data_IF_878427153864
#
_entry.id   IF_878427153864
#
_cell.length_a   1.000
_cell.length_b   1.000
_cell.length_c   1.000
_cell.angle_alpha   90.00
_cell.angle_beta   90.00
_cell.angle_gamma   90.00
#
_symmetry.space_group_name_H-M   'P 1'
#
loop_
_entity.id
_entity.type
_entity.pdbx_description
1 polymer ?
#
# COMPACT_ATOMS: atom_id res chain seq x y z
N UNK A 1 -13.25 37.04 15.74
CA UNK A 1 -12.61 35.64 15.52
C UNK A 1 -13.18 34.58 15.17
N UNK A 2 -12.83 33.56 14.13
CA UNK A 2 -13.60 32.48 13.90
C UNK A 2 -13.14 31.12 14.22
N UNK A 3 -13.33 30.98 15.24
CA UNK A 3 -13.32 29.27 15.81
C UNK A 3 -12.64 28.40 14.99
N UNK A 4 -12.00 28.11 14.46
CA UNK A 4 -11.59 26.64 13.94
C UNK A 4 -12.75 25.56 14.26
N UNK A 5 -13.92 25.13 13.72
CA UNK A 5 -14.22 23.99 13.93
C UNK A 5 -13.39 22.83 14.36
N UNK A 6 -13.47 22.00 15.28
CA UNK A 6 -12.81 20.92 15.02
C UNK A 6 -12.93 20.07 13.91
N UNK A 7 -12.03 19.61 13.01
CA UNK A 7 -12.28 18.52 12.39
C UNK A 7 -12.51 17.09 13.30
N UNK A 8 -13.59 15.96 12.82
CA UNK A 8 -13.33 15.02 13.20
C UNK A 8 -12.17 14.06 12.89
N UNK A 9 -11.84 12.98 13.48
CA UNK A 9 -10.70 12.57 13.41
C UNK A 9 -11.34 11.71 11.95
N UNK A 10 -9.90 11.03 11.74
CA UNK A 10 -10.39 10.47 10.21
C UNK A 10 -9.82 9.04 10.51
N UNK A 11 -10.97 8.38 10.45
CA UNK A 11 -10.98 7.09 11.01
C UNK A 11 -9.76 5.78 10.00
N UNK A 12 -9.39 6.47 9.05
CA UNK A 12 -8.39 5.32 8.20
C UNK A 12 -7.66 5.62 8.76
N UNK A 13 -6.80 6.83 9.24
CA UNK A 13 -5.29 7.19 9.98
C UNK A 13 -5.62 5.85 10.85
N UNK A 14 -6.49 5.49 11.68
CA UNK A 14 -6.21 4.41 12.62
C UNK A 14 -5.94 3.41 11.88
N UNK A 15 -6.48 2.97 11.13
CA UNK A 15 -6.40 1.44 10.34
C UNK A 15 -5.22 1.35 9.79
N UNK A 16 -4.95 2.27 8.77
CA UNK A 16 -3.66 2.08 7.84
C UNK A 16 -2.20 2.41 9.12
N UNK A 17 -2.15 2.87 10.06
CA UNK A 17 -1.27 3.53 10.82
C UNK A 17 -1.52 1.82 11.95
N UNK A 18 -2.58 0.77 12.09
CA UNK A 18 -2.61 -0.53 12.34
C UNK A 18 -2.15 -1.68 11.90
N UNK A 19 -2.14 -1.67 10.88
CA UNK A 19 -1.99 -2.29 9.39
C UNK A 19 -0.19 -2.30 9.36
N UNK A 20 0.41 -1.17 9.15
CA UNK A 20 1.36 -0.79 8.85
C UNK A 20 2.55 -1.32 9.89
N UNK A 21 1.60 -1.15 11.21
CA UNK A 21 2.28 -2.09 12.35
C UNK A 21 2.58 -3.20 12.37
N UNK A 22 1.52 -3.97 11.57
CA UNK A 22 1.41 -5.37 11.57
C UNK A 22 2.21 -5.47 10.42
N UNK A 23 1.92 -5.57 9.57
CA UNK A 23 3.58 -5.54 8.47
C UNK A 23 4.51 -5.56 8.95
N UNK A 24 5.00 -4.36 9.58
CA UNK A 24 6.15 -4.04 10.36
C UNK A 24 7.06 -5.44 11.43
N UNK A 25 5.88 -5.80 12.28
CA UNK A 25 6.13 -6.98 13.11
C UNK A 25 5.96 -8.38 12.13
N UNK A 26 5.92 -8.39 11.14
CA UNK A 26 5.58 -9.74 10.68
C UNK A 26 6.29 -9.36 9.15
N UNK A 27 7.52 -8.43 8.87
CA UNK A 27 7.87 -8.51 7.80
C UNK A 27 8.60 -9.84 7.41
N UNK A 28 9.55 -9.87 8.23
CA UNK A 28 10.39 -11.43 8.30
C UNK A 28 9.52 -12.71 7.71
N UNK A 29 8.30 -13.16 8.67
CA UNK A 29 7.37 -13.87 7.64
C UNK A 29 6.54 -13.38 6.66
N UNK A 30 6.14 -12.28 6.47
CA UNK A 30 5.56 -12.27 4.82
C UNK A 30 7.12 -12.67 3.93
N UNK A 31 7.88 -11.88 4.17
CA UNK A 31 9.07 -11.93 3.16
C UNK A 31 9.37 -13.55 3.19
N UNK A 32 10.13 -13.77 4.07
CA UNK A 32 9.91 -15.46 3.88
C UNK A 32 9.18 -16.48 3.47
N UNK A 33 7.91 -16.04 3.58
CA UNK A 33 6.84 -16.77 2.57
C UNK A 33 6.58 -16.04 1.33
N UNK A 34 7.36 -15.34 0.67
CA UNK A 34 6.94 -14.87 -0.49
C UNK A 34 6.42 -15.69 -1.56
N UNK A 35 7.31 -16.98 -1.58
CA UNK A 35 6.75 -17.42 -3.08
C UNK A 35 5.55 -18.57 -2.52
N UNK A 36 4.93 -18.68 -1.40
CA UNK A 36 3.84 -19.04 -1.44
C UNK A 36 2.28 -17.77 -1.27
N UNK A 37 2.80 -16.67 -1.29
CA UNK A 37 1.89 -15.76 -1.48
C UNK A 37 1.88 -15.46 -3.12
N UNK A 38 2.98 -15.67 -3.99
CA UNK A 38 2.94 -15.77 -5.16
C UNK A 38 1.97 -17.10 -5.52
N UNK A 39 1.87 -18.12 -4.88
CA UNK A 39 1.19 -19.49 -5.65
C UNK A 39 -0.16 -19.41 -5.22
N UNK A 40 -0.94 -18.87 -3.94
CA UNK A 40 -2.36 -18.73 -3.56
C UNK A 40 -3.20 -17.78 -3.79
N UNK A 41 -4.30 -18.31 -4.74
CA UNK A 41 -5.02 -16.78 -5.02
C UNK A 41 -5.72 -16.06 -3.79
N UNK A 42 -6.19 -16.87 -2.60
CA UNK A 42 -6.66 -16.45 -1.69
C UNK A 42 -5.30 -15.21 -0.98
N UNK A 43 -4.25 -15.68 -1.18
CA UNK A 43 -3.29 -14.42 -0.38
C UNK A 43 -2.69 -13.61 -1.41
N UNK A 44 -2.32 -13.75 -2.28
CA UNK A 44 -2.07 -12.79 -3.71
C UNK A 44 -3.12 -12.00 -3.86
N UNK A 45 -4.69 -11.62 -3.81
CA UNK A 45 -5.51 -10.50 -3.82
C UNK A 45 -6.05 -10.36 -2.55
N UNK A 46 -5.26 -10.40 -1.25
CA UNK A 46 -5.37 -9.66 -0.23
C UNK A 46 -5.06 -8.46 -0.23
N UNK A 47 -5.83 -7.36 -0.14
CA UNK A 47 -5.60 -5.97 -0.12
C UNK A 47 -5.48 -5.33 1.30
N UNK A 48 -4.55 -4.70 1.60
CA UNK A 48 -4.15 -3.31 2.91
C UNK A 48 -4.83 -2.19 2.43
N UNK A 49 -5.08 -1.48 3.37
CA UNK A 49 -5.60 0.54 3.61
C UNK A 49 -3.69 0.90 3.84
N UNK A 50 -3.06 0.21 4.03
CA UNK A 50 -1.77 0.34 3.32
C UNK A 50 -1.11 0.42 2.50
N UNK A 51 -1.32 -0.33 1.86
CA UNK A 51 -0.75 -0.74 0.44
C UNK A 51 -2.02 -0.30 -0.79
N UNK A 52 -0.96 1.33 -1.30
CA UNK A 52 -1.79 1.87 -2.28
C UNK A 52 -0.68 2.98 -3.17
N UNK A 53 -0.72 2.83 -4.32
CA UNK A 53 -0.43 3.89 -5.15
C UNK A 53 -1.45 4.88 -5.66
N UNK A 54 -0.94 6.29 -5.45
CA UNK A 54 -1.75 7.21 -5.93
C UNK A 54 -0.86 8.12 -6.93
N UNK A 55 -1.03 8.37 -8.26
CA UNK A 55 -0.82 9.34 -9.02
C UNK A 55 -1.51 10.42 -10.22
N UNK A 56 -1.24 11.68 -10.41
CA UNK A 56 -2.30 12.14 -10.68
C UNK A 56 -2.04 11.57 -12.39
N UNK A 57 -2.99 11.67 -12.97
CA UNK A 57 -2.57 11.48 -14.62
C UNK A 57 -2.24 10.20 -15.05
N UNK A 58 -2.18 9.49 -14.09
CA UNK A 58 -1.57 8.28 -14.85
C UNK A 58 -2.48 7.15 -14.09
N UNK A 59 -2.97 6.47 -15.11
CA UNK A 59 -3.99 5.33 -15.29
C UNK A 59 -2.98 4.01 -14.26
N UNK A 60 -4.31 3.26 -13.64
CA UNK A 60 -4.07 2.27 -12.44
C UNK A 60 -3.37 2.76 -11.35
N UNK A 61 -3.44 3.87 -11.14
CA UNK A 61 -3.87 4.29 -9.33
C UNK A 61 -4.97 3.32 -8.93
N UNK A 62 -4.41 3.33 -7.74
CA UNK A 62 -5.52 2.59 -6.52
C UNK A 62 -4.84 1.34 -5.53
N UNK A 63 -5.97 0.90 -4.44
CA UNK A 63 -4.94 -0.38 -3.91
C UNK A 63 -4.12 -1.19 -4.51
N UNK A 64 -3.41 -1.77 -3.73
CA UNK A 64 -1.98 -2.75 -4.61
C UNK A 64 -2.99 -4.51 -3.20
N UNK A 65 -2.40 -5.09 -4.04
CA UNK A 65 -2.70 -6.19 -3.38
C UNK A 65 -1.09 -6.95 -2.67
N UNK A 66 -1.19 -7.64 -1.89
CA UNK A 66 -0.11 -7.92 -1.22
C UNK A 66 0.54 -9.54 -2.10
N UNK A 67 0.38 -9.67 -3.15
CA UNK A 67 1.04 -10.64 -4.39
C UNK A 67 1.58 -9.10 -4.99
N UNK A 68 0.76 -8.21 -5.59
CA UNK A 68 1.77 -6.77 -6.53
C UNK A 68 2.41 -6.52 -5.72
N UNK A 69 2.63 -6.10 -3.90
CA UNK A 69 3.71 -6.04 -3.02
C UNK A 69 5.00 -6.49 -3.03
N UNK A 70 4.47 -8.24 -3.16
CA UNK A 70 5.70 -9.54 -3.18
C UNK A 70 6.46 -9.33 -4.21
N UNK A 71 5.62 -9.04 -5.62
CA UNK A 71 6.41 -8.87 -6.65
C UNK A 71 7.33 -7.64 -6.53
N UNK A 72 6.52 -6.18 -6.92
CA UNK A 72 7.82 -4.99 -6.12
C UNK A 72 8.60 -5.08 -5.29
N UNK A 73 8.19 -5.90 -4.28
CA UNK A 73 9.67 -6.16 -3.06
C UNK A 73 10.95 -6.43 -3.79
N UNK A 74 10.91 -7.99 -4.60
CA UNK A 74 11.49 -8.52 -5.88
C UNK A 74 12.63 -7.54 -6.54
N UNK A 75 11.87 -6.44 -6.88
CA UNK A 75 12.48 -5.11 -7.43
C UNK A 75 13.89 -4.50 -7.15
N UNK A 76 14.76 -4.07 -7.83
CA UNK A 76 15.49 -2.81 -7.42
C UNK A 76 14.31 -1.65 -6.98
N UNK A 77 13.85 -1.17 -7.80
CA UNK A 77 12.65 -0.10 -8.15
C UNK A 77 11.52 -0.06 -6.70
N UNK A 78 11.35 -1.34 -5.83
CA UNK A 78 10.28 -1.98 -4.82
C UNK A 78 11.15 -1.39 -3.73
N UNK A 79 12.85 -0.87 -3.62
CA UNK A 79 13.64 -1.62 -2.76
C UNK A 79 14.24 0.46 -2.55
N UNK A 80 14.69 0.66 -1.16
CA UNK A 80 15.26 2.01 -0.96
C UNK A 80 16.73 1.59 -0.02
N UNK A 81 16.91 2.77 0.46
CA UNK A 81 18.20 2.92 1.41
C UNK A 81 17.44 3.78 2.55
N UNK A 82 17.90 3.00 4.02
CA UNK A 82 17.34 3.67 5.04
C UNK A 82 18.27 4.33 5.25
N UNK A 83 17.66 6.08 5.68
CA UNK A 83 18.77 7.42 6.10
C UNK A 83 19.38 6.87 7.32
N UNK A 84 18.81 6.38 8.20
CA UNK A 84 19.35 5.74 9.56
C UNK A 84 20.73 4.94 9.51
N UNK A 85 20.05 3.62 8.82
CA UNK A 85 21.03 2.48 8.52
C UNK A 85 21.50 1.98 7.91
N UNK A 86 21.06 2.49 6.35
CA UNK A 86 21.60 2.39 5.11
C UNK A 86 20.95 0.88 5.02
N UNK A 87 20.72 0.18 5.60
CA UNK A 87 19.80 -1.11 5.59
C UNK A 87 18.61 -0.41 4.02
N UNK A 88 18.57 -2.01 3.63
CA UNK A 88 17.27 -1.93 2.66
C UNK A 88 15.93 -1.31 3.06
N UNK A 89 14.90 -0.66 2.42
CA UNK A 89 13.86 -0.30 2.88
C UNK A 89 13.07 -1.15 1.68
N UNK A 90 11.84 -1.71 1.85
CA UNK A 90 10.49 -1.80 1.05
C UNK A 90 9.65 -1.12 0.95
N UNK A 91 9.24 -0.58 -0.47
CA UNK A 91 8.16 0.41 -0.96
C UNK A 91 7.22 -0.25 -0.53
N UNK A 92 6.08 0.51 0.37
CA UNK A 92 4.66 0.06 0.76
C UNK A 92 3.20 0.57 0.36
N UNK A 93 3.84 1.97 0.22
CA UNK A 93 2.93 2.98 -0.41
C UNK A 93 3.26 4.01 -1.27
N UNK A 94 2.91 4.93 -1.72
CA UNK A 94 3.57 5.92 -2.75
C UNK A 94 2.19 6.65 -3.41
N UNK A 95 2.39 7.97 -3.46
CA UNK A 95 1.87 8.97 -4.63
C UNK A 95 2.08 10.35 -4.91
N UNK A 96 1.59 10.80 -5.79
CA UNK A 96 1.59 12.53 -5.82
C UNK A 96 1.14 13.10 -6.84
N UNK A 97 1.88 13.98 -7.50
CA UNK A 97 1.75 14.58 -8.59
C UNK A 97 2.81 14.86 -9.20
N UNK A 98 3.26 13.82 -10.31
CA UNK A 98 4.77 14.58 -11.23
C UNK A 98 4.87 15.69 -11.52
N UNK A 99 3.90 16.67 -11.89
CA UNK A 99 4.11 18.15 -12.20
C UNK A 99 4.31 18.86 -12.02
N UNK A 100 4.16 18.72 -10.24
CA UNK A 100 4.47 19.87 -9.43
C UNK A 100 5.84 19.37 -8.44
N UNK A 101 5.84 18.19 -8.34
CA UNK A 101 7.18 17.55 -7.76
C UNK A 101 7.13 17.19 -6.09
N UNK A 102 5.52 17.54 -5.88
CA UNK A 102 4.61 16.89 -5.01
C UNK A 102 4.59 15.30 -5.06
N UNK A 103 5.37 14.72 -4.11
CA UNK A 103 5.02 13.24 -4.31
C UNK A 103 5.98 12.86 -2.97
N UNK A 104 5.30 11.96 -2.79
CA UNK A 104 5.39 10.68 -1.11
C UNK A 104 6.07 9.33 -1.30
N UNK A 105 6.70 8.74 -1.00
CA UNK A 105 6.64 7.45 -0.97
C UNK A 105 7.06 7.02 0.49
N UNK A 106 6.71 6.41 0.89
CA UNK A 106 6.78 5.15 2.58
C UNK A 106 7.04 3.84 2.40
N UNK A 107 7.69 3.42 3.11
CA UNK A 107 7.95 2.25 2.85
C UNK A 107 8.71 1.77 4.61
N UNK A 108 9.15 0.15 4.71
CA UNK A 108 9.82 0.09 5.61
C UNK A 108 10.78 -0.87 6.08
N UNK A 109 11.96 -0.15 6.57
CA UNK A 109 12.88 -0.72 6.95
C UNK A 109 13.04 -1.68 7.90
N UNK A 110 13.42 -3.20 7.46
CA UNK A 110 13.18 -3.89 8.63
C UNK A 110 14.55 -4.41 9.73
N UNK A 111 15.78 -3.06 9.57
CA UNK A 111 16.74 -3.38 10.23
C UNK A 111 16.74 -2.16 11.61
N UNK A 112 15.67 -1.30 11.35
CA UNK A 112 15.89 -0.04 12.27
C UNK A 112 14.77 -0.38 12.73
N UNK A 113 13.23 -1.12 12.26
CA UNK A 113 12.23 -1.47 12.42
C UNK A 113 10.98 -0.46 12.78
N UNK A 114 11.41 0.64 11.44
CA UNK A 114 10.37 1.43 11.53
C UNK A 114 10.25 2.07 10.36
N UNK A 115 9.18 2.97 10.02
CA UNK A 115 8.49 3.38 8.93
C UNK A 115 9.68 4.39 8.64
N UNK A 116 9.65 4.34 6.85
CA UNK A 116 10.57 5.44 6.46
C UNK A 116 9.90 6.37 5.43
N UNK A 117 9.20 7.61 5.39
CA UNK A 117 9.31 8.55 4.37
C UNK A 117 10.75 8.80 4.18
N UNK A 118 10.68 8.40 2.63
CA UNK A 118 12.13 9.01 2.16
C UNK A 118 11.58 9.40 0.37
N UNK A 119 12.08 10.90 0.35
CA UNK A 119 11.80 11.51 -1.05
C UNK A 119 13.27 11.03 -2.09
N UNK A 120 12.64 9.96 -3.53
CA UNK A 120 13.71 10.08 -3.85
C UNK A 120 13.89 11.48 -5.11
N UNK A 121 15.39 11.82 -4.99
CA UNK A 121 15.48 12.96 -5.55
C UNK A 121 15.56 12.79 -7.35
N UNK A 122 14.68 11.57 -7.61
CA UNK A 122 15.01 11.35 -8.99
C UNK A 122 13.21 11.46 -9.53
N UNK A 123 13.54 11.48 -10.69
CA UNK A 123 11.62 11.43 -11.42
C UNK A 123 10.77 10.64 -11.21
N UNK A 124 9.83 10.06 -10.26
CA UNK A 124 8.78 9.57 -9.33
C UNK A 124 8.69 8.72 -10.50
N UNK A 125 8.14 9.33 -11.90
CA UNK A 125 6.94 8.20 -13.04
C UNK A 125 7.91 7.40 -13.00
N UNK A 126 9.36 7.52 -13.65
CA UNK A 126 10.02 6.37 -14.00
C UNK A 126 10.32 5.40 -13.10
N UNK A 127 10.90 5.38 -11.54
CA UNK A 127 11.36 4.81 -10.98
C UNK A 127 10.25 4.20 -10.45
N UNK A 128 8.98 4.14 -9.80
CA UNK A 128 7.92 4.23 -8.63
C UNK A 128 6.53 3.75 -9.69
N UNK A 129 6.10 4.18 -10.86
CA UNK A 129 5.45 3.49 -11.57
C UNK A 129 5.37 2.49 -12.59
N UNK A 130 6.55 2.56 -13.25
CA UNK A 130 6.65 1.27 -13.80
C UNK A 130 6.54 -0.01 -13.58
N UNK A 131 7.24 -0.08 -12.03
CA UNK A 131 7.51 -1.43 -11.29
C UNK A 131 6.25 -1.77 -10.78
N UNK A 132 5.59 -0.44 -10.66
CA UNK A 132 3.67 -1.06 -9.76
C UNK A 132 3.11 -1.35 -11.16
N UNK A 133 3.04 -1.12 -11.99
CA UNK A 133 2.06 -0.97 -13.83
C UNK A 133 2.69 -2.66 -13.53
N UNK A 134 3.73 -2.94 -14.26
CA UNK A 134 4.22 -3.94 -14.06
C UNK A 134 3.95 -5.14 -13.18
N UNK A 135 3.46 -4.53 -12.00
CA UNK A 135 2.88 -5.83 -10.66
C UNK A 135 1.87 -5.74 -10.88
N UNK A 136 0.84 -4.83 -11.24
CA UNK A 136 -0.59 -4.82 -11.65
C UNK A 136 -1.14 -5.83 -12.96
N UNK A 137 0.14 -5.74 -14.11
CA UNK A 137 0.08 -6.51 -15.18
C UNK A 137 0.37 -8.22 -14.53
N UNK A 138 0.36 -8.42 -13.81
CA UNK A 138 1.15 -9.46 -13.51
C UNK A 138 0.01 -10.33 -12.34
N UNK A 139 -0.72 -8.86 -11.85
CA UNK A 139 -2.23 -9.54 -11.30
C UNK A 139 -2.98 -10.11 -12.73
N UNK A 140 -3.35 -9.32 -13.60
CA UNK A 140 -4.37 -9.73 -14.18
C UNK A 140 -4.19 -11.24 -15.28
N UNK A 141 -2.37 -11.27 -15.38
CA UNK A 141 -1.90 -12.88 -16.13
C UNK A 141 -2.38 -13.94 -14.69
N UNK A 142 -2.17 -13.73 -13.65
CA UNK A 142 -2.48 -14.42 -12.60
C UNK A 142 -4.06 -14.57 -11.94
N UNK A 143 -4.53 -13.69 -12.35
CA UNK A 143 -6.02 -13.84 -11.79
C UNK A 143 -6.50 -14.66 -13.42
N UNK A 144 -6.24 -14.38 -14.69
CA UNK A 144 -6.75 -14.85 -15.53
C UNK A 144 -6.02 -16.41 -15.63
N UNK A 145 -5.29 -16.77 -15.15
CA UNK A 145 -4.47 -18.46 -14.83
C UNK A 145 -5.34 -19.14 -14.16
N UNK A 146 -5.74 -18.38 -12.77
CA UNK A 146 -6.56 -19.36 -11.56
C UNK A 146 -8.28 -18.67 -11.95
N UNK A 147 -8.47 -18.14 -13.30
CA UNK A 147 -9.92 -18.10 -13.54
C UNK A 147 -10.95 -17.64 -11.94
N UNK A 148 -10.14 -16.28 -11.37
CA UNK A 148 -10.43 -16.15 -10.14
C UNK A 148 -11.25 -14.31 -10.39
N UNK A 149 -11.94 -13.61 -9.85
CA UNK A 149 -12.44 -12.40 -9.49
C UNK A 149 -10.76 -11.12 -9.32
N UNK A 150 -10.15 -11.52 -8.95
CA UNK A 150 -8.97 -10.47 -8.51
C UNK A 150 -9.22 -10.10 -6.82
N UNK A 151 -9.95 -10.77 -6.57
CA UNK A 151 -10.00 -10.41 -5.15
C UNK A 151 -10.24 -11.54 -4.33
N UNK A 152 -10.09 -11.09 -2.88
CA UNK A 152 -9.84 -12.19 -1.76
C UNK A 152 -11.12 -11.43 -0.90
N UNK A 153 -11.76 -12.53 -0.23
CA UNK A 153 -12.29 -12.06 1.33
C UNK A 153 -11.66 -12.31 2.43
N UNK A 154 -10.30 -12.16 2.33
CA UNK A 154 -9.12 -12.20 3.38
C UNK A 154 -8.47 -10.89 3.55
N UNK A 155 -8.27 -10.85 4.41
CA UNK A 155 -7.79 -9.23 5.04
C UNK A 155 -6.06 -9.57 5.49
N UNK A 156 -5.44 -8.83 5.62
CA UNK A 156 -3.88 -8.91 6.11
C UNK A 156 -3.36 -9.82 7.10
N UNK A 157 -4.44 -9.53 8.22
CA UNK A 157 -4.75 -9.96 9.25
C UNK A 157 -4.82 -11.56 9.20
N UNK A 158 -6.05 -11.74 8.56
CA UNK A 158 -6.46 -13.99 8.14
C UNK A 158 -4.96 -13.84 7.64
N UNK A 159 -4.39 -13.59 6.80
CA UNK A 159 -3.10 -14.28 5.95
C UNK A 159 -1.49 -14.09 7.04
N UNK A 160 -1.61 -12.90 7.81
CA UNK A 160 -0.36 -12.92 9.22
C UNK A 160 -1.04 -14.19 9.45
N UNK A 161 -1.88 -14.32 10.18
CA UNK A 161 -2.53 -15.59 11.37
C UNK A 161 -2.22 -16.67 10.72
N UNK A 162 -2.76 -16.98 9.19
CA UNK A 162 -2.71 -18.06 8.50
C UNK A 162 -0.74 -18.85 8.60
N UNK A 163 -0.02 -17.61 8.16
CA UNK A 163 1.63 -17.71 8.02
C UNK A 163 2.14 -18.01 9.45
N UNK A 164 1.65 -18.27 10.76
CA UNK A 164 1.70 -18.32 12.30
C UNK A 164 2.16 -16.91 12.56
N UNK A 165 2.06 -16.06 12.35
CA UNK A 165 2.10 -14.69 13.03
C UNK A 165 1.77 -14.03 13.73
N UNK A 166 2.19 -12.74 14.64
CA UNK A 166 1.90 -12.57 15.60
C UNK A 166 0.48 -11.33 15.01
N UNK A 167 -0.50 -11.50 15.78
CA UNK A 167 -1.76 -10.33 15.73
C UNK A 167 -1.89 -10.19 17.21
N UNK A 168 -1.55 -8.77 17.61
CA UNK A 168 -2.16 -8.70 19.18
C UNK A 168 -3.73 -8.82 19.50
N UNK A 169 -4.19 -9.22 20.32
CA UNK A 169 -5.85 -9.28 20.89
C UNK A 169 -6.55 -7.86 20.49
N UNK A 170 -5.82 -6.81 20.59
CA UNK A 170 -6.56 -5.16 20.69
C UNK A 170 -6.99 -4.88 18.78
N UNK A 171 -5.55 -5.21 17.84
CA UNK A 171 -5.71 -5.33 16.88
C UNK A 171 -7.32 -6.00 16.05
N UNK A 172 -7.10 -7.40 16.99
CA UNK A 172 -8.30 -8.13 16.72
C UNK A 172 -9.73 -7.92 16.70
N UNK A 173 -9.77 -6.50 17.49
CA UNK A 173 -11.27 -6.51 18.48
C UNK A 173 -11.74 -5.54 16.98
N UNK A 174 -10.74 -4.80 16.34
CA UNK A 174 -10.66 -3.65 15.42
C UNK A 174 -11.47 -3.85 14.11
N UNK A 175 -11.65 -5.30 14.10
CA UNK A 175 -12.55 -6.07 12.89
C UNK A 175 -13.26 -5.27 12.15
N UNK A 176 -14.40 -4.71 13.00
CA UNK A 176 -15.22 -4.32 12.34
C UNK A 176 -15.53 -2.93 11.77
N UNK A 177 -14.41 -2.76 11.03
CA UNK A 177 -13.99 -1.46 10.32
C UNK A 177 -14.33 -1.57 8.74
N UNK A 178 -15.04 -0.39 8.29
CA UNK A 178 -15.89 -0.92 7.04
C UNK A 178 -14.55 -1.31 6.18
N UNK A 179 -15.29 -2.38 5.18
CA UNK A 179 -14.03 -2.65 4.01
C UNK A 179 -13.54 -1.41 3.57
N UNK A 180 -12.50 -1.32 2.90
CA UNK A 180 -12.14 -0.07 1.95
C UNK A 180 -12.94 -0.62 0.90
N UNK A 181 -13.85 0.11 0.45
CA UNK A 181 -14.71 0.31 -0.85
C UNK A 181 -13.98 -0.26 -2.06
N UNK A 182 -14.06 -1.10 -3.16
CA UNK A 182 -13.89 -2.07 -3.79
C UNK A 182 -14.31 -0.88 -4.77
N UNK A 183 -14.69 -0.43 -5.17
CA UNK A 183 -15.13 0.73 -6.15
C UNK A 183 -14.75 2.18 -6.20
N UNK A 184 -13.74 2.49 -6.58
CA UNK A 184 -12.81 3.48 -7.00
C UNK A 184 -13.00 4.00 -8.28
N UNK A 185 -13.59 3.68 -8.93
CA UNK A 185 -14.67 4.96 -10.23
C UNK A 185 -14.85 6.22 -9.50
N UNK A 186 -14.57 6.50 -8.22
CA UNK A 186 -14.65 7.50 -6.99
C UNK A 186 -13.16 7.43 -6.27
N UNK A 187 -12.43 8.67 -6.82
CA UNK A 187 -11.27 8.94 -6.18
C UNK A 187 -11.17 8.65 -4.32
N UNK A 188 -10.25 7.97 -3.70
CA UNK A 188 -10.27 8.26 -2.51
C UNK A 188 -9.68 9.82 -2.35
N UNK A 189 -11.35 10.25 -1.82
CA UNK A 189 -10.99 11.59 -0.71
C UNK A 189 -10.28 11.60 0.12
N UNK A 190 -8.89 11.20 0.34
CA UNK A 190 -7.95 11.82 1.47
C UNK A 190 -8.13 12.97 2.15
N UNK A 191 -9.11 13.46 3.46
CA UNK A 191 -9.30 14.72 3.56
C UNK A 191 -8.36 15.50 3.83
N UNK A 192 -8.40 16.71 2.72
CA UNK A 192 -6.80 17.44 3.06
C UNK A 192 -6.80 18.52 1.80
N UNK A 193 -7.58 19.34 1.34
CA UNK A 193 -7.27 20.49 0.35
C UNK A 193 -8.85 19.77 -0.95
N UNK A 194 -9.66 20.39 -1.25
CA UNK A 194 -10.06 20.89 -2.49
C UNK A 194 -9.57 21.23 -3.62
N UNK A 195 -9.38 20.46 -4.34
CA UNK A 195 -8.29 20.82 -5.82
C UNK A 195 -9.75 20.86 -6.87
N UNK A 196 -10.59 21.48 -6.79
CA UNK A 196 -11.54 22.36 -7.62
C UNK A 196 -10.38 21.98 -8.89
N UNK A 197 -10.63 21.82 -9.70
CA UNK A 197 -9.73 21.89 -11.18
C UNK A 197 -11.30 22.65 -12.41
N UNK A 198 -11.27 23.10 -12.44
CA UNK A 198 -12.25 23.81 -13.45
C UNK A 198 -11.64 23.67 -14.99
N UNK A 199 -11.42 22.94 -15.73
CA UNK A 199 -11.68 22.97 -16.49
C UNK A 199 -12.75 23.44 -17.72
N UNK A 200 -13.01 24.59 -18.04
CA UNK A 200 -13.28 24.38 -19.04
C UNK A 200 -12.71 24.58 -20.48
N UNK A 201 -13.40 23.36 -21.35
CA UNK A 201 -12.74 23.35 -22.57
C UNK A 201 -13.12 24.55 -23.73
#
# INVERSE_FOLDING_TARGET
>A
MKTKKAQPPDPWKDVIATEERLLLRNWDLIRSRGDEILSRPDWYFVRSASFYFLMAYISGSGPLTLGEMTLLWQTEDGRGRCPDCQGVVFLFRAGGSPLTGNHWIHGICPNCRSHVEWMRPTPFALNVAAPIMRAKSQSEKFAARFRCSGSSDLDLYDVILAMGGRVPLVDRIRRSWPTVPQDTRGGMILGGEHFELDIEL
#
